data_IF_318875986537
#
_entry.id   IF_318875986537
#
_cell.length_a   1.000
_cell.length_b   1.000
_cell.length_c   1.000
_cell.angle_alpha   90.00
_cell.angle_beta   90.00
_cell.angle_gamma   90.00
#
_symmetry.space_group_name_H-M   'P 1'
#
loop_
_entity.id
_entity.type
_entity.pdbx_description
1 polymer ?
#
# COMPACT_ATOMS: atom_id res chain seq x y z
N UNK A 1 -7.31 -13.96 14.97
CA UNK A 1 -9.11 -13.12 14.39
C UNK A 1 -9.06 -13.50 12.72
N UNK A 2 -10.54 -13.06 12.85
CA UNK A 2 -11.08 -13.60 11.46
C UNK A 2 -10.64 -12.64 10.69
N UNK A 3 -10.08 -12.18 9.20
CA UNK A 3 -10.01 -11.02 8.99
C UNK A 3 -10.54 -11.10 7.75
N UNK A 4 -11.49 -10.07 6.83
CA UNK A 4 -11.66 -10.32 5.32
C UNK A 4 -11.23 -8.62 4.93
N UNK A 5 -10.62 -9.78 3.71
CA UNK A 5 -9.52 -8.90 3.25
C UNK A 5 -9.67 -8.41 1.82
N UNK A 6 -9.67 -7.06 1.37
CA UNK A 6 -10.08 -6.62 0.31
C UNK A 6 -8.59 -6.72 -0.86
N UNK A 7 -8.52 -6.87 -1.75
CA UNK A 7 -7.12 -6.43 -2.81
C UNK A 7 -6.00 -7.90 -2.71
N UNK A 8 -6.52 -8.67 -1.87
CA UNK A 8 -5.36 -9.97 -1.23
C UNK A 8 -4.48 -10.84 -2.67
N UNK A 9 -4.88 -9.93 -3.60
CA UNK A 9 -4.36 -10.82 -4.79
C UNK A 9 -3.50 -9.49 -5.48
N UNK A 10 -3.56 -8.42 -5.09
CA UNK A 10 -2.82 -6.74 -5.18
C UNK A 10 -1.44 -6.93 -4.77
N UNK A 11 -0.62 -5.68 -5.19
CA UNK A 11 0.55 -6.11 -4.64
C UNK A 11 0.63 -5.77 -3.18
N UNK A 12 0.56 -4.85 -2.74
CA UNK A 12 0.36 -4.40 -0.71
C UNK A 12 -0.51 -5.72 -0.30
N UNK A 13 -1.65 -6.07 -0.76
CA UNK A 13 -2.98 -7.03 -0.28
C UNK A 13 -2.31 -8.20 -0.05
N UNK A 14 -1.66 -8.87 -1.43
CA UNK A 14 -0.79 -10.28 -1.05
C UNK A 14 0.35 -10.42 -0.32
N UNK A 15 1.43 -8.67 0.30
CA UNK A 15 2.13 -9.22 1.54
C UNK A 15 1.19 -9.20 2.72
N UNK A 16 0.15 -8.10 2.72
CA UNK A 16 -0.48 -7.79 3.54
C UNK A 16 -1.59 -9.71 4.34
N UNK A 17 -1.50 -9.79 3.22
CA UNK A 17 -1.90 -11.94 3.39
C UNK A 17 -1.44 -12.66 4.15
N UNK A 18 0.00 -12.35 3.39
CA UNK A 18 1.46 -13.37 3.70
C UNK A 18 1.41 -13.20 5.32
N UNK A 19 1.79 -12.03 5.45
CA UNK A 19 1.45 -11.69 7.09
C UNK A 19 0.74 -12.04 7.94
N UNK A 20 -0.69 -11.88 7.43
CA UNK A 20 -2.15 -12.37 8.21
C UNK A 20 -1.62 -13.97 8.58
N UNK A 21 -1.70 -14.84 7.24
CA UNK A 21 -1.69 -16.05 7.30
C UNK A 21 -0.43 -16.64 8.25
N UNK A 22 0.88 -16.05 8.11
CA UNK A 22 1.88 -15.87 8.82
C UNK A 22 1.83 -15.67 10.52
N UNK A 23 0.76 -15.09 11.05
CA UNK A 23 0.13 -14.26 11.95
C UNK A 23 -0.97 -15.10 12.49
N UNK A 24 -0.74 -16.23 11.81
CA UNK A 24 -2.45 -17.34 12.62
C UNK A 24 -3.53 -16.86 11.94
N UNK A 25 -4.19 -15.83 11.81
CA UNK A 25 -4.92 -15.28 11.31
C UNK A 25 -5.80 -15.85 10.08
N UNK A 26 -7.33 -16.24 10.76
CA UNK A 26 -8.42 -17.01 9.27
C UNK A 26 -7.91 -15.37 8.42
N UNK A 27 -8.25 -16.08 7.24
CA UNK A 27 -8.56 -14.54 6.28
C UNK A 27 -9.67 -15.22 5.48
N UNK A 28 -10.64 -14.00 4.90
CA UNK A 28 -11.39 -14.41 4.20
C UNK A 28 -11.40 -13.31 2.93
N UNK A 29 -10.80 -13.35 1.54
CA UNK A 29 -10.66 -12.49 0.40
C UNK A 29 -10.80 -12.75 -0.58
N UNK A 30 -11.21 -11.25 -1.35
CA UNK A 30 -12.10 -11.48 -2.71
C UNK A 30 -11.02 -11.46 -3.60
N UNK A 31 -10.99 -12.34 -4.53
CA UNK A 31 -10.83 -12.54 -5.98
C UNK A 31 -11.44 -12.41 -7.13
N UNK A 32 -11.09 -11.80 -8.19
CA UNK A 32 -11.88 -11.56 -9.37
C UNK A 32 -12.79 -12.81 -10.08
N UNK A 33 -11.40 -13.68 -10.20
CA UNK A 33 -11.60 -14.88 -11.13
C UNK A 33 -11.43 -16.32 -10.07
N UNK A 34 -11.71 -17.31 -10.96
CA UNK A 34 -11.75 -18.87 -10.15
C UNK A 34 -9.78 -18.61 -9.88
N UNK A 35 -9.13 -18.38 -10.88
CA UNK A 35 -7.34 -18.46 -11.11
C UNK A 35 -6.88 -17.46 -10.04
N UNK A 36 -7.63 -16.34 -9.83
CA UNK A 36 -7.17 -15.81 -8.47
C UNK A 36 -7.40 -16.16 -6.81
N UNK A 37 -8.35 -16.92 -7.14
CA UNK A 37 -9.19 -17.45 -5.91
C UNK A 37 -8.12 -18.88 -5.79
N UNK A 38 -7.69 -19.40 -6.54
CA UNK A 38 -7.02 -21.10 -6.78
C UNK A 38 -5.23 -20.32 -5.59
N UNK A 39 -5.25 -19.17 -6.38
CA UNK A 39 -3.63 -18.76 -5.65
C UNK A 39 -3.50 -17.87 -3.86
N UNK A 40 -4.91 -17.26 -4.07
CA UNK A 40 -5.36 -17.05 -2.56
C UNK A 40 -5.82 -18.20 -1.55
N UNK A 41 -6.64 -19.78 -2.13
CA UNK A 41 -6.46 -21.32 -1.36
C UNK A 41 -5.20 -21.36 -1.29
N UNK A 42 -3.71 -21.11 -2.28
CA UNK A 42 -2.71 -22.20 -1.88
C UNK A 42 -2.23 -21.36 -0.68
N UNK A 43 -2.59 -19.87 -0.91
CA UNK A 43 -1.42 -19.20 0.67
C UNK A 43 -2.50 -19.47 2.15
N UNK A 44 -3.57 -20.19 1.93
CA UNK A 44 -4.15 -20.59 2.80
C UNK A 44 -5.15 -19.64 3.11
N UNK A 45 -5.50 -18.44 2.57
CA UNK A 45 -7.05 -17.92 2.43
C UNK A 45 -8.19 -18.76 2.52
N UNK A 46 -9.15 -17.78 2.26
CA UNK A 46 -10.71 -18.47 1.96
C UNK A 46 -11.21 -17.79 0.84
N UNK A 47 -11.04 -18.10 -0.24
CA UNK A 47 -11.32 -17.31 -1.81
C UNK A 47 -12.61 -17.08 -1.67
N UNK A 48 -13.31 -15.42 -2.03
CA UNK A 48 -14.58 -15.33 -2.35
C UNK A 48 -14.21 -14.34 -3.44
N UNK A 49 -15.07 -15.35 -4.78
CA UNK A 49 -15.28 -14.58 -6.26
C UNK A 49 -16.17 -13.46 -6.52
N UNK A 50 -15.43 -12.45 -6.26
CA UNK A 50 -16.66 -11.03 -5.83
C UNK A 50 -15.94 -10.32 -6.68
N UNK A 51 -16.53 -8.71 -6.86
CA UNK A 51 -15.66 -7.51 -6.79
C UNK A 51 -15.62 -6.46 -5.71
N UNK A 52 -14.65 -6.14 -5.50
CA UNK A 52 -15.16 -4.84 -4.62
C UNK A 52 -16.43 -3.99 -5.05
N UNK A 53 -16.84 -2.86 -6.49
CA UNK A 53 -17.61 -2.39 -6.69
C UNK A 53 -18.90 -3.42 -6.80
N UNK A 54 -19.47 -4.61 -6.39
CA UNK A 54 -20.32 -5.26 -6.17
C UNK A 54 -20.63 -5.75 -5.11
N UNK A 55 -20.79 -4.81 -3.80
CA UNK A 55 -21.06 -5.08 -2.42
C UNK A 55 -21.91 -6.34 -1.72
N UNK A 56 -23.14 -6.69 -2.28
CA UNK A 56 -24.05 -7.71 -2.35
C UNK A 56 -23.06 -9.03 -2.24
N UNK A 57 -22.10 -9.43 -2.78
CA UNK A 57 -21.36 -10.62 -3.07
C UNK A 57 -20.58 -10.70 -1.59
N UNK A 58 -20.43 -9.60 -0.84
CA UNK A 58 -19.75 -10.13 0.12
C UNK A 58 -19.86 -9.60 1.13
N UNK A 59 -20.81 -8.42 0.91
CA UNK A 59 -21.62 -7.96 2.45
C UNK A 59 -21.71 -8.63 3.73
N UNK A 60 -22.64 -9.99 3.28
CA UNK A 60 -23.22 -10.85 4.26
C UNK A 60 -22.20 -11.49 5.16
N UNK A 61 -20.76 -11.92 4.67
CA UNK A 61 -19.77 -12.35 4.89
C UNK A 61 -18.77 -11.72 6.16
N UNK A 62 -19.03 -10.23 5.72
CA UNK A 62 -18.57 -9.44 6.89
C UNK A 62 -19.05 -9.58 8.27
N UNK A 63 -20.42 -10.09 8.72
CA UNK A 63 -21.01 -10.35 10.09
C UNK A 63 -20.10 -11.56 10.64
N UNK A 64 -19.41 -11.97 10.24
CA UNK A 64 -18.47 -12.88 10.76
C UNK A 64 -17.16 -12.57 11.22
N UNK A 65 -17.26 -11.55 10.51
CA UNK A 65 -15.44 -10.99 10.60
C UNK A 65 -15.19 -10.31 11.98
N UNK A 66 -14.05 -10.56 12.36
CA UNK A 66 -13.27 -9.50 13.02
C UNK A 66 -12.89 -8.26 13.10
N UNK A 67 -12.60 -8.28 11.43
CA UNK A 67 -11.86 -6.81 11.00
C UNK A 67 -12.04 -7.26 9.71
N UNK A 68 -12.00 -5.82 9.13
CA UNK A 68 -12.38 -5.51 7.83
C UNK A 68 -10.46 -4.99 7.45
N UNK A 69 -9.83 -5.03 6.26
CA UNK A 69 -8.67 -5.00 5.95
C UNK A 69 -8.86 -4.33 4.21
N UNK A 70 -8.74 -3.16 3.94
CA UNK A 70 -9.04 -2.88 2.54
C UNK A 70 -8.58 -2.04 1.71
N UNK A 71 -7.35 -3.29 0.70
CA UNK A 71 -5.88 -2.50 0.54
C UNK A 71 -6.10 -2.67 -1.62
N UNK A 72 -7.84 -3.01 -1.55
CA UNK A 72 -8.20 -3.23 -3.22
C UNK A 72 -8.27 -1.61 -3.60
N UNK A 73 -7.71 -0.78 -4.51
CA UNK A 73 -8.01 -0.31 -5.73
C UNK A 73 -8.41 -0.61 -6.91
N UNK A 74 -9.32 -0.11 -7.76
CA UNK A 74 -9.76 -0.01 -9.14
C UNK A 74 -8.71 0.91 -9.78
N UNK A 75 -7.56 1.05 -10.86
CA UNK A 75 -7.32 1.45 -11.48
C UNK A 75 -7.79 1.95 -12.85
N UNK A 76 -9.24 2.68 -12.72
CA UNK A 76 -10.25 2.98 -13.55
C UNK A 76 -10.72 4.60 -13.29
N UNK A 77 -11.52 4.84 -14.16
CA UNK A 77 -11.87 6.21 -14.39
C UNK A 77 -13.37 6.19 -13.33
N UNK A 78 -13.79 4.99 -12.41
CA UNK A 78 -14.45 5.00 -11.78
C UNK A 78 -14.38 4.34 -10.25
N UNK A 79 -13.00 4.24 -10.19
CA UNK A 79 -11.85 4.04 -9.35
C UNK A 79 -12.43 4.44 -7.88
N UNK A 80 -12.05 5.95 -8.10
CA UNK A 80 -12.16 6.20 -6.52
C UNK A 80 -14.30 6.35 -6.09
N UNK A 81 -15.33 6.51 -6.95
CA UNK A 81 -16.48 5.81 -6.83
C UNK A 81 -16.78 4.57 -6.13
N UNK A 82 -15.64 3.69 -6.49
CA UNK A 82 -15.64 2.26 -6.27
C UNK A 82 -14.86 2.42 -5.08
N UNK A 83 -14.11 2.97 -4.96
CA UNK A 83 -13.46 3.02 -3.25
C UNK A 83 -14.61 3.94 -2.44
N UNK A 84 -15.09 4.62 -2.43
CA UNK A 84 -15.87 5.47 -1.29
C UNK A 84 -16.84 4.44 -1.44
N UNK A 85 -17.54 3.39 -2.42
CA UNK A 85 -19.09 3.04 -2.26
C UNK A 85 -18.43 1.50 -1.02
N UNK A 86 -17.24 0.99 -1.66
CA UNK A 86 -16.85 -0.01 -0.71
C UNK A 86 -16.53 0.40 0.61
N UNK A 87 -16.06 1.59 0.87
CA UNK A 87 -15.81 1.60 2.26
C UNK A 87 -17.23 2.21 3.40
N UNK A 88 -18.37 2.90 2.61
CA UNK A 88 -18.91 2.89 3.30
C UNK A 88 -20.41 2.01 3.46
N UNK A 89 -20.15 0.71 2.47
CA UNK A 89 -20.82 -0.72 2.12
C UNK A 89 -20.59 -1.55 3.50
N UNK A 90 -18.60 -1.22 3.82
CA UNK A 90 -17.98 -2.52 4.60
C UNK A 90 -18.23 -1.46 6.02
N UNK A 91 -17.94 -0.51 6.15
CA UNK A 91 -18.26 0.34 7.49
C UNK A 91 -20.00 -0.03 8.02
N UNK A 92 -20.58 0.10 6.98
CA UNK A 92 -22.12 0.17 7.50
C UNK A 92 -22.45 -1.63 8.03
N UNK A 93 -21.72 -2.17 6.80
CA UNK A 93 -22.00 -3.66 7.20
C UNK A 93 -21.28 -4.27 8.64
N UNK A 94 -20.23 -3.93 9.22
CA UNK A 94 -19.82 -3.29 10.44
C UNK A 94 -20.60 -3.27 11.67
N UNK A 95 -21.01 -1.96 11.38
CA UNK A 95 -21.68 -1.34 12.27
C UNK A 95 -22.83 -2.43 12.65
N UNK A 96 -23.98 -2.72 11.15
CA UNK A 96 -24.84 -3.13 11.84
C UNK A 96 -24.43 -5.40 12.40
N UNK A 97 -23.41 -5.58 11.87
CA UNK A 97 -22.97 -6.58 12.85
C UNK A 97 -22.98 -6.64 14.51
N UNK A 98 -21.83 -5.47 14.61
CA UNK A 98 -21.72 -4.85 16.08
C UNK A 98 -23.31 -4.78 16.85
N UNK A 99 -23.91 -3.96 16.07
CA UNK A 99 -25.57 -3.46 16.97
C UNK A 99 -25.91 -4.98 16.93
N UNK A 100 -25.89 -6.02 16.21
CA UNK A 100 -26.09 -7.51 16.56
C UNK A 100 -25.76 -8.45 17.10
N UNK A 101 -24.37 -8.56 17.77
CA UNK A 101 -23.70 -9.59 18.37
C UNK A 101 -23.31 -8.53 19.52
N UNK A 102 -22.66 -7.28 19.94
CA UNK A 102 -22.19 -6.93 20.77
C UNK A 102 -20.45 -6.76 20.59
N UNK A 103 -20.10 -7.57 19.03
CA UNK A 103 -18.73 -7.15 19.30
C UNK A 103 -18.12 -6.29 18.59
N UNK A 104 -17.06 -6.00 19.32
CA UNK A 104 -16.25 -4.53 18.55
C UNK A 104 -15.38 -5.48 17.66
N UNK A 105 -15.14 -4.16 17.00
CA UNK A 105 -14.54 -4.56 15.45
C UNK A 105 -13.33 -3.31 14.98
N UNK A 106 -12.39 -3.77 13.95
CA UNK A 106 -11.47 -3.29 13.29
C UNK A 106 -11.55 -3.10 11.88
N UNK A 107 -11.63 -1.65 11.25
CA UNK A 107 -11.62 -1.08 10.25
C UNK A 107 -10.22 -0.73 9.54
N UNK A 108 -9.46 -1.35 9.10
CA UNK A 108 -7.92 -0.86 8.59
C UNK A 108 -8.16 0.02 7.03
N UNK A 109 -7.80 0.91 6.07
CA UNK A 109 -8.31 1.31 5.40
C UNK A 109 -6.68 1.65 4.98
N UNK A 110 -6.34 1.56 3.54
CA UNK A 110 -4.82 1.76 2.95
C UNK A 110 -4.92 3.14 1.66
N UNK A 111 -4.56 3.95 2.49
CA UNK A 111 -3.93 5.39 1.84
C UNK A 111 -2.63 5.56 1.15
N UNK A 112 -2.42 6.40 1.54
CA UNK A 112 -0.81 6.59 1.39
C UNK A 112 -0.19 8.19 1.52
N UNK A 113 0.94 8.00 1.83
CA UNK A 113 1.87 9.60 2.03
C UNK A 113 2.00 10.51 1.31
N UNK A 114 1.50 10.41 0.10
CA UNK A 114 1.47 11.40 -0.97
C UNK A 114 0.61 12.28 -1.12
N UNK A 115 -0.71 11.95 0.08
CA UNK A 115 -1.91 13.02 0.65
C UNK A 115 -0.79 14.08 1.70
N UNK A 116 0.42 13.94 1.94
CA UNK A 116 1.22 14.76 2.95
C UNK A 116 2.08 16.59 1.59
N UNK A 117 1.60 16.03 0.29
CA UNK A 117 2.39 16.53 -0.74
C UNK A 117 4.10 16.80 -0.55
N UNK A 118 4.61 17.81 -0.76
CA UNK A 118 5.70 18.36 -0.63
C UNK A 118 6.35 18.49 0.97
N UNK A 119 7.07 18.25 1.72
CA UNK A 119 7.63 18.33 2.79
C UNK A 119 8.72 19.23 3.29
N UNK A 120 8.63 20.20 3.34
CA UNK A 120 9.69 21.19 4.12
C UNK A 120 10.74 20.42 5.14
N UNK A 121 9.83 19.97 6.38
CA UNK A 121 10.49 19.01 7.60
C UNK A 121 10.14 17.80 7.53
N UNK A 122 10.48 16.68 8.26
CA UNK A 122 10.00 15.68 8.62
C UNK A 122 8.46 15.70 9.03
N UNK A 123 7.18 15.51 8.31
CA UNK A 123 6.12 14.94 8.61
C UNK A 123 5.47 13.85 8.94
N UNK A 124 4.79 13.92 10.28
CA UNK A 124 4.43 13.04 11.01
C UNK A 124 2.99 12.88 10.83
N UNK A 125 2.23 11.48 11.69
CA UNK A 125 0.73 11.25 11.49
C UNK A 125 -0.39 12.37 11.34
N UNK A 126 0.06 13.55 11.95
CA UNK A 126 -0.94 15.23 12.60
C UNK A 126 -0.88 16.34 11.04
N UNK A 127 0.85 16.09 10.42
CA UNK A 127 0.86 16.74 9.72
C UNK A 127 0.00 17.43 8.81
N UNK A 128 -0.27 18.52 8.18
CA UNK A 128 -1.13 19.16 7.04
C UNK A 128 -1.03 18.48 5.89
N UNK A 129 -2.17 18.36 5.37
CA UNK A 129 -2.22 17.67 4.22
C UNK A 129 -1.62 18.34 2.54
N UNK A 130 -1.67 18.45 1.73
CA UNK A 130 -1.33 19.27 0.54
C UNK A 130 -1.06 18.32 -1.00
N UNK A 131 -2.43 17.26 -1.21
CA UNK A 131 -2.26 16.57 -1.80
C UNK A 131 -1.99 16.53 -3.61
N UNK A 132 -0.71 16.09 -4.21
CA UNK A 132 -1.44 16.64 -5.46
C UNK A 132 -2.73 15.80 -6.02
N UNK A 133 -3.12 16.73 -7.39
CA UNK A 133 -4.07 16.21 -7.87
C UNK A 133 -4.57 14.55 -8.31
N UNK A 134 -4.00 13.93 -8.55
CA UNK A 134 -3.47 12.41 -8.58
C UNK A 134 -4.50 11.81 -7.36
N UNK A 135 -3.70 12.14 -6.20
CA UNK A 135 -4.17 11.49 -5.03
C UNK A 135 -5.06 12.44 -4.34
N UNK A 136 -5.78 13.74 -4.65
CA UNK A 136 -6.58 15.27 -3.89
C UNK A 136 -7.82 13.82 -3.07
N UNK A 137 -8.75 12.74 -4.12
CA UNK A 137 -9.60 12.41 -3.53
C UNK A 137 -9.52 11.52 -1.91
N UNK A 138 -8.14 10.95 -1.71
CA UNK A 138 -7.94 10.54 -0.31
C UNK A 138 -8.22 10.86 0.75
N UNK A 139 -7.64 12.05 1.20
CA UNK A 139 -8.22 12.67 2.35
C UNK A 139 -9.88 12.62 2.73
N UNK A 140 -10.51 12.97 1.82
CA UNK A 140 -12.34 12.69 1.72
C UNK A 140 -12.57 11.02 2.19
N UNK A 141 -11.50 10.30 1.88
CA UNK A 141 -12.16 8.83 2.05
C UNK A 141 -11.37 8.75 3.44
N UNK A 142 -10.24 8.79 3.83
CA UNK A 142 -9.24 8.86 5.12
C UNK A 142 -10.58 9.53 6.39
N UNK A 143 -11.21 10.67 5.92
CA UNK A 143 -11.90 11.35 6.86
C UNK A 143 -13.32 10.52 7.07
N UNK A 144 -13.78 9.72 5.57
CA UNK A 144 -15.04 9.14 6.10
C UNK A 144 -14.74 7.70 6.92
N UNK A 145 -13.33 7.08 6.72
CA UNK A 145 -12.96 5.84 7.58
C UNK A 145 -12.93 6.31 9.21
N UNK A 146 -12.48 7.51 9.60
CA UNK A 146 -11.97 8.12 10.62
C UNK A 146 -13.13 8.53 11.60
N UNK A 147 -14.30 8.73 10.77
CA UNK A 147 -15.13 9.85 10.90
C UNK A 147 -16.65 8.10 12.02
N UNK A 148 -16.08 6.86 11.30
CA UNK A 148 -16.64 5.78 11.64
C UNK A 148 -16.18 5.36 13.28
N UNK A 149 -15.54 6.21 13.68
CA UNK A 149 -14.87 5.62 15.14
C UNK A 149 -16.25 5.39 16.19
N UNK A 150 -16.39 4.49 16.72
CA UNK A 150 -16.93 4.44 18.28
C UNK A 150 -16.63 4.00 19.32
N UNK A 151 -17.17 3.29 20.09
CA UNK A 151 -16.71 2.76 21.45
C UNK A 151 -16.70 0.84 21.02
N UNK A 152 -17.22 0.96 19.77
CA UNK A 152 -17.08 -0.60 19.37
C UNK A 152 -16.41 -0.89 17.83
N UNK A 153 -16.07 0.17 16.83
CA UNK A 153 -15.33 0.31 16.03
C UNK A 153 -14.10 0.86 16.21
N UNK A 154 -13.09 0.37 15.51
CA UNK A 154 -11.68 0.71 16.20
C UNK A 154 -11.18 1.50 14.51
N UNK A 155 -11.57 2.43 13.73
CA UNK A 155 -11.06 2.74 12.21
C UNK A 155 -9.40 3.35 12.10
N UNK A 156 -8.87 2.28 11.23
CA UNK A 156 -7.39 3.05 10.77
C UNK A 156 -7.03 3.37 9.67
N UNK A 157 -6.21 4.46 9.53
CA UNK A 157 -5.90 4.70 8.06
C UNK A 157 -4.47 4.82 7.83
N UNK A 158 -3.98 3.84 7.19
CA UNK A 158 -2.65 3.62 6.92
C UNK A 158 -1.99 4.25 5.62
N UNK A 159 -1.47 5.06 5.61
CA UNK A 159 -0.36 6.01 4.61
C UNK A 159 0.81 5.18 4.73
N UNK A 160 1.01 3.82 3.62
CA UNK A 160 2.45 3.67 3.57
C UNK A 160 3.08 4.60 2.26
N UNK A 161 4.64 4.68 2.37
CA UNK A 161 5.59 4.89 1.77
C UNK A 161 5.53 4.53 0.20
N UNK A 162 6.16 4.77 -0.51
CA UNK A 162 6.58 3.80 -1.71
C UNK A 162 7.17 2.65 -1.73
N UNK A 163 5.82 1.55 -2.06
CA UNK A 163 6.51 0.09 -1.50
C UNK A 163 7.19 -0.33 -2.73
N UNK A 164 8.53 -1.16 -2.11
CA UNK A 164 9.20 -1.70 -2.27
C UNK A 164 9.27 -3.37 -2.35
N UNK A 165 10.17 -3.77 -2.87
CA UNK A 165 10.18 -5.49 -2.90
C UNK A 165 9.14 -6.28 -3.88
N UNK A 166 9.43 -7.70 -3.74
CA UNK A 166 8.51 -8.90 -4.33
C UNK A 166 8.46 -8.84 -5.97
N UNK A 167 9.41 -7.72 -6.43
CA UNK A 167 9.30 -7.45 -7.64
C UNK A 167 8.19 -6.60 -8.60
N UNK A 168 7.52 -5.38 -7.97
CA UNK A 168 6.71 -5.33 -8.30
C UNK A 168 6.63 -3.60 -7.63
N UNK A 169 6.19 -2.94 -8.29
CA UNK A 169 6.03 -1.10 -7.44
C UNK A 169 6.99 -0.07 -8.93
N UNK A 170 7.26 0.65 -8.09
CA UNK A 170 7.77 1.90 -9.07
C UNK A 170 9.57 1.43 -8.76
N UNK A 171 9.84 0.75 -8.20
CA UNK A 171 11.21 0.45 -7.76
C UNK A 171 11.31 -0.44 -8.58
N UNK A 172 10.65 -1.38 -9.33
CA UNK A 172 10.56 -2.94 -9.78
C UNK A 172 10.99 -2.18 -11.00
N UNK A 173 9.76 -1.03 -11.51
CA UNK A 173 9.66 -0.39 -12.50
C UNK A 173 10.89 0.61 -13.25
N UNK A 174 11.65 0.70 -12.21
CA UNK A 174 13.26 1.23 -12.45
C UNK A 174 14.05 0.26 -12.73
N UNK A 175 13.84 -1.01 -11.56
CA UNK A 175 14.86 -2.26 -12.10
C UNK A 175 14.89 -2.16 -13.67
N UNK A 176 13.78 -2.75 -14.16
CA UNK A 176 13.37 -2.73 -15.58
C UNK A 176 13.75 -1.88 -16.47
N UNK A 177 13.62 -0.96 -15.93
CA UNK A 177 14.22 -0.16 -17.01
C UNK A 177 15.83 0.08 -17.28
N UNK A 178 16.53 0.03 -16.00
CA UNK A 178 17.54 -0.54 -15.84
C UNK A 178 18.33 -1.65 -16.53
N UNK A 179 17.66 -2.69 -16.49
CA UNK A 179 17.88 -4.03 -17.24
C UNK A 179 17.51 -3.42 -19.43
N UNK A 180 16.47 -3.13 -19.27
CA UNK A 180 16.34 -2.39 -20.74
C UNK A 180 17.39 -1.13 -21.22
N UNK A 181 18.35 -0.95 -20.59
CA UNK A 181 19.15 -0.27 -20.89
C UNK A 181 19.04 1.37 -20.97
N UNK A 182 17.98 1.99 -20.38
CA UNK A 182 17.70 3.37 -19.81
C UNK A 182 16.66 3.56 -19.20
N UNK A 183 16.73 4.06 -17.80
CA UNK A 183 16.22 4.93 -17.10
C UNK A 183 15.70 6.24 -17.24
N UNK A 184 14.43 6.00 -17.09
CA UNK A 184 14.03 7.54 -16.86
C UNK A 184 13.07 8.07 -15.49
N UNK A 185 13.90 9.23 -15.30
CA UNK A 185 13.67 9.84 -13.93
C UNK A 185 13.01 11.05 -14.23
N UNK A 186 11.94 11.05 -13.68
CA UNK A 186 10.97 12.30 -13.48
C UNK A 186 11.34 13.49 -12.56
N UNK A 187 11.61 14.84 -13.60
CA UNK A 187 12.09 15.81 -12.59
C UNK A 187 14.00 15.46 -12.46
N UNK A 188 14.42 16.48 -11.74
CA UNK A 188 15.78 16.12 -11.53
C UNK A 188 16.25 15.12 -10.48
N UNK A 189 15.59 14.19 -10.12
CA UNK A 189 15.96 12.99 -9.08
C UNK A 189 16.00 13.53 -7.86
N UNK A 190 16.21 15.02 -7.63
CA UNK A 190 17.01 15.20 -6.30
C UNK A 190 16.24 15.21 -5.06
N UNK A 191 14.69 15.12 -5.48
CA UNK A 191 13.70 14.71 -4.59
C UNK A 191 13.53 13.57 -3.70
N UNK A 192 13.08 12.99 -2.58
CA UNK A 192 13.33 11.92 -1.70
C UNK A 192 11.77 11.14 -1.51
N UNK A 193 12.41 10.05 -1.41
CA UNK A 193 11.25 9.16 -1.37
C UNK A 193 11.40 8.31 -0.14
N UNK A 194 10.07 8.42 0.59
CA UNK A 194 9.88 8.10 1.70
C UNK A 194 9.21 6.44 1.12
N UNK A 195 10.38 5.53 1.57
CA UNK A 195 9.82 3.80 0.94
C UNK A 195 9.40 3.25 2.10
N UNK A 196 8.98 1.70 2.05
CA UNK A 196 8.84 0.34 2.51
C UNK A 196 8.70 -0.56 1.92
N UNK A 197 9.37 -1.20 2.87
CA UNK A 197 9.38 -2.96 2.08
C UNK A 197 8.38 -3.69 2.33
N UNK A 198 7.80 -4.41 1.46
CA UNK A 198 6.43 -5.02 1.34
C UNK A 198 6.00 -5.87 2.10
N UNK A 199 7.06 -6.60 2.22
CA UNK A 199 6.51 -7.55 3.97
C UNK A 199 6.55 -6.54 5.35
N UNK A 200 8.03 -5.78 5.02
CA UNK A 200 7.65 -5.20 6.13
C UNK A 200 6.61 -4.34 6.68
N UNK A 201 5.86 -3.86 5.66
CA UNK A 201 4.64 -2.82 5.60
C UNK A 201 3.35 -3.95 6.39
N UNK A 202 3.59 -5.48 5.44
CA UNK A 202 2.61 -6.59 6.15
C UNK A 202 2.75 -6.92 7.23
N UNK A 203 3.72 -6.64 8.35
CA UNK A 203 3.58 -6.74 9.52
C UNK A 203 3.01 -5.73 10.52
N UNK A 204 2.96 -4.13 9.74
CA UNK A 204 2.58 -3.04 10.37
C UNK A 204 1.01 -3.72 10.83
N UNK A 205 0.43 -4.05 9.57
CA UNK A 205 -0.65 -4.51 9.63
C UNK A 205 -1.75 -5.55 10.69
N UNK A 206 -0.25 -6.50 10.68
CA UNK A 206 -0.59 -7.28 11.52
C UNK A 206 -0.44 -7.02 13.15
N UNK A 207 0.37 -5.68 13.50
CA UNK A 207 0.38 -5.77 14.72
C UNK A 207 -0.34 -4.09 15.19
N UNK A 208 -0.92 -3.76 13.92
CA UNK A 208 -2.11 -2.87 14.15
C UNK A 208 -3.48 -3.50 14.68
N UNK A 209 -3.27 -4.51 13.96
CA UNK A 209 -4.51 -5.54 14.10
C UNK A 209 -4.45 -6.29 15.46
N UNK A 210 -3.51 -6.53 16.17
CA UNK A 210 -3.61 -7.37 17.33
C UNK A 210 -3.49 -6.26 18.35
N UNK A 211 -2.93 -5.25 18.04
CA UNK A 211 -3.32 -3.72 19.16
C UNK A 211 -4.48 -3.48 19.38
N UNK A 212 -5.02 -3.46 19.91
CA UNK A 212 -6.74 -3.13 20.80
C UNK A 212 -6.60 -1.67 20.46
N UNK A 213 -5.74 -0.71 20.97
CA UNK A 213 -5.49 0.59 21.22
C UNK A 213 -5.37 1.31 19.97
N UNK A 214 -4.72 0.52 18.81
CA UNK A 214 -4.28 1.17 18.07
C UNK A 214 -5.18 2.05 17.13
N UNK A 215 -5.45 3.22 16.76
CA UNK A 215 -6.64 4.16 16.08
C UNK A 215 -5.93 4.80 15.36
N UNK A 216 -6.69 5.36 14.32
CA UNK A 216 -6.37 6.73 13.41
C UNK A 216 -5.18 6.66 12.76
N UNK A 217 -4.41 7.68 12.42
CA UNK A 217 -3.67 7.50 11.19
C UNK A 217 -2.35 6.66 11.97
N UNK A 218 -1.51 5.95 10.85
CA UNK A 218 -0.22 5.40 10.81
C UNK A 218 0.14 5.53 9.63
N UNK A 219 1.42 6.01 9.86
CA UNK A 219 2.54 6.15 8.50
C UNK A 219 3.60 4.78 8.56
N UNK A 220 3.60 4.50 7.59
CA UNK A 220 4.43 3.16 7.01
C UNK A 220 5.66 3.43 6.07
N UNK A 221 6.88 3.56 6.54
CA UNK A 221 8.57 3.74 6.10
C UNK A 221 9.35 3.34 6.79
N UNK A 222 10.65 3.08 5.81
CA UNK A 222 11.71 2.65 6.56
C UNK A 222 12.62 4.01 6.95
N UNK A 223 12.43 5.62 6.90
CA UNK A 223 12.71 6.33 7.33
C UNK A 223 14.39 6.71 6.73
N UNK A 224 14.79 6.19 5.79
CA UNK A 224 15.99 6.33 5.04
C UNK A 224 16.36 7.63 4.10
N UNK A 225 15.09 7.93 4.23
CA UNK A 225 15.14 9.80 3.06
C UNK A 225 15.94 9.44 2.10
N UNK A 226 15.92 8.52 1.29
CA UNK A 226 16.47 8.71 0.50
C UNK A 226 16.26 8.84 -1.29
N UNK A 227 17.32 9.76 -1.94
CA UNK A 227 17.02 10.83 -2.95
C UNK A 227 16.79 9.60 -4.08
N UNK A 228 16.17 10.16 -5.04
CA UNK A 228 16.07 9.16 -6.60
C UNK A 228 16.91 9.19 -7.38
N UNK A 229 17.49 9.71 -7.72
CA UNK A 229 18.76 9.86 -8.20
C UNK A 229 20.08 8.62 -7.49
N UNK A 230 20.19 8.53 -6.22
CA UNK A 230 20.84 7.58 -5.85
C UNK A 230 20.10 6.08 -5.83
N UNK A 231 18.92 6.15 -5.44
CA UNK A 231 18.37 4.67 -5.87
C UNK A 231 18.59 4.59 -7.17
N UNK A 232 18.33 5.70 -8.22
CA UNK A 232 18.57 5.12 -9.66
C UNK A 232 20.06 4.48 -10.20
N UNK A 233 21.23 5.53 -9.63
CA UNK A 233 22.62 5.14 -9.30
C UNK A 233 22.90 3.92 -8.51
N UNK A 234 22.25 3.51 -7.76
CA UNK A 234 22.41 2.00 -6.83
C UNK A 234 21.79 0.73 -8.18
N UNK A 235 20.69 0.97 -8.58
CA UNK A 235 19.98 -0.06 -9.62
C UNK A 235 21.13 -0.15 -10.63
N UNK A 236 21.66 1.14 -11.30
CA UNK A 236 22.39 1.17 -11.96
C UNK A 236 23.65 0.53 -12.18
N UNK A 237 24.23 0.80 -10.92
CA UNK A 237 25.60 -0.29 -10.27
C UNK A 237 25.46 -1.83 -10.21
N UNK A 238 23.88 -2.21 -10.16
CA UNK A 238 23.57 -4.10 -9.77
C UNK A 238 23.18 -4.33 -11.27
N UNK A 239 22.98 -3.70 -12.11
CA UNK A 239 22.42 -4.50 -13.72
C UNK A 239 23.91 -4.64 -14.56
N UNK A 240 24.53 -5.66 -15.78
CA UNK A 240 25.30 -5.95 -16.07
C UNK A 240 25.82 -5.09 -17.15
N UNK A 241 24.91 -4.00 -17.65
CA UNK A 241 25.40 -2.82 -18.70
C UNK A 241 24.54 -1.26 -17.68
N UNK A 242 25.69 -0.47 -18.27
CA UNK A 242 25.55 0.57 -17.25
C UNK A 242 24.10 1.18 -18.14
N UNK A 243 23.21 1.09 -17.47
CA UNK A 243 21.98 2.25 -18.24
C UNK A 243 22.16 3.62 -19.00
N UNK A 244 21.66 4.23 -19.30
CA UNK A 244 21.52 5.46 -19.69
C UNK A 244 20.23 5.78 -18.92
N UNK A 245 20.84 7.12 -17.85
CA UNK A 245 20.35 7.27 -16.90
C UNK A 245 19.39 8.62 -17.03
N UNK A 246 18.48 9.28 -17.87
CA UNK A 246 17.63 10.41 -18.38
C UNK A 246 16.55 10.96 -17.74
N UNK A 247 17.22 12.36 -17.08
CA UNK A 247 16.17 13.02 -16.41
C UNK A 247 15.14 14.17 -17.04
N UNK A 248 13.80 13.38 -16.88
CA UNK A 248 12.79 14.03 -17.72
C UNK A 248 12.62 15.04 -16.93
N UNK A 249 12.20 16.43 -17.85
CA UNK A 249 11.54 17.43 -17.24
C UNK A 249 9.73 17.33 -17.02
N UNK A 250 10.05 18.01 -15.67
CA UNK A 250 8.01 18.04 -15.85
C UNK A 250 7.14 17.99 -16.22
N UNK A 251 7.61 18.88 -17.65
CA UNK A 251 6.64 19.87 -18.20
C UNK A 251 6.29 18.13 -19.68
N UNK A 252 7.77 17.42 -19.91
CA UNK A 252 7.78 16.32 -20.39
C UNK A 252 6.47 14.87 -20.02
N UNK A 253 7.25 14.51 -18.28
CA UNK A 253 6.79 14.53 -17.62
C UNK A 253 4.95 14.21 -17.58
N UNK A 254 4.77 15.29 -17.24
CA UNK A 254 3.04 15.71 -17.13
C UNK A 254 2.42 15.52 -18.69
N UNK A 255 2.59 15.60 -19.67
CA UNK A 255 2.34 15.05 -21.05
C UNK A 255 2.08 13.05 -21.02
N UNK A 256 3.12 12.57 -20.35
CA UNK A 256 3.50 11.12 -20.31
C UNK A 256 2.42 10.51 -19.34
N UNK A 257 2.47 11.19 -18.23
CA UNK A 257 2.07 10.12 -17.22
C UNK A 257 0.64 11.23 -16.18
N UNK A 258 0.17 12.29 -16.80
CA UNK A 258 -0.62 12.69 -16.07
C UNK A 258 -0.25 13.82 -15.04
N UNK A 259 -1.08 13.40 -14.21
CA UNK A 259 -0.75 14.07 -12.67
C UNK A 259 0.03 13.27 -11.78
N UNK A 260 0.32 12.01 -12.40
CA UNK A 260 0.99 10.72 -11.79
C UNK A 260 2.53 11.08 -11.37
N UNK A 261 2.77 12.17 -12.51
CA UNK A 261 3.98 12.63 -12.45
C UNK A 261 4.29 13.41 -11.44
N UNK A 262 3.55 14.74 -10.88
CA UNK A 262 4.09 15.13 -10.05
C UNK A 262 4.19 14.55 -8.83
N UNK A 263 2.99 13.10 -8.05
CA UNK A 263 3.85 12.36 -7.48
C UNK A 263 4.94 11.66 -7.12
N UNK A 264 5.51 11.51 -8.65
CA UNK A 264 7.16 10.94 -8.90
C UNK A 264 8.32 11.92 -8.39
N UNK A 265 7.48 13.32 -8.47
CA UNK A 265 8.35 14.75 -8.07
C UNK A 265 8.25 15.31 -6.77
N UNK A 266 7.45 14.34 -5.92
CA UNK A 266 7.15 14.69 -4.85
C UNK A 266 8.67 14.97 -3.60
N UNK A 267 9.07 15.94 -3.12
CA UNK A 267 10.27 15.51 -1.56
C UNK A 267 9.62 15.47 -0.95
N UNK A 268 9.63 14.02 -0.22
CA UNK A 268 9.03 14.16 0.90
C UNK A 268 10.04 13.64 1.90
N UNK A 269 10.09 13.76 3.07
CA UNK A 269 10.64 13.40 4.36
C UNK A 269 9.04 12.71 5.50
N UNK A 270 9.32 11.52 5.82
CA UNK A 270 7.87 11.34 6.27
C UNK A 270 8.84 10.46 7.91
N UNK A 271 7.92 10.69 8.88
CA UNK A 271 8.26 10.01 10.09
C UNK A 271 7.04 8.93 10.32
N UNK A 272 7.33 7.53 10.97
CA UNK A 272 6.56 6.41 11.10
C UNK A 272 6.15 6.38 12.38
N UNK A 273 6.06 7.93 13.16
CA UNK A 273 5.94 7.59 15.17
C UNK A 273 5.05 6.58 15.50
N UNK A 274 3.91 6.54 15.27
CA UNK A 274 3.10 5.46 15.89
C UNK A 274 3.34 4.71 15.73
N UNK A 275 3.63 3.91 14.17
CA UNK A 275 4.02 2.55 14.13
C UNK A 275 5.14 2.46 15.30
N UNK A 276 6.37 3.08 15.32
CA UNK A 276 7.32 2.77 15.96
C UNK A 276 7.47 2.65 17.12
N UNK A 277 6.01 3.67 18.02
CA UNK A 277 5.60 3.29 19.02
C UNK A 277 5.20 1.98 19.22
N UNK A 278 4.44 1.25 18.59
CA UNK A 278 3.52 0.00 18.48
C UNK A 278 5.13 -1.20 18.58
N UNK A 279 6.24 -0.86 18.57
CA UNK A 279 6.86 -1.91 18.65
C UNK A 279 7.65 -2.59 17.00
N UNK A 280 7.09 -1.46 16.01
CA UNK A 280 7.26 -2.05 14.49
C UNK A 280 8.58 -1.05 14.17
N UNK A 281 9.52 -2.48 13.34
CA UNK A 281 10.70 -1.73 13.01
C UNK A 281 11.08 -2.21 11.70
N UNK A 282 11.61 -1.23 10.62
CA UNK A 282 11.25 -1.98 9.38
C UNK A 282 12.75 -3.31 9.35
N UNK A 283 12.60 -4.07 8.39
CA UNK A 283 13.68 -4.71 8.45
C UNK A 283 15.08 -4.49 7.64
N UNK A 284 14.31 -3.48 6.30
CA UNK A 284 15.64 -2.84 5.78
C UNK A 284 15.77 -1.58 5.96
N UNK A 285 17.02 -1.33 5.50
CA UNK A 285 17.29 0.20 5.77
C UNK A 285 17.63 0.73 4.39
N UNK A 286 16.30 0.89 3.83
CA UNK A 286 16.16 1.62 2.34
C UNK A 286 16.51 0.62 1.21
N UNK A 287 15.93 1.21 0.05
CA UNK A 287 16.47 0.52 -1.02
C UNK A 287 17.75 0.41 -1.61
N UNK A 288 18.40 1.83 -1.54
CA UNK A 288 20.04 2.12 -1.97
C UNK A 288 20.58 0.29 -1.52
N UNK A 289 20.27 0.13 -0.23
CA UNK A 289 21.28 -0.80 0.80
C UNK A 289 20.53 -2.28 0.11
N UNK A 290 19.17 -1.84 -0.63
CA UNK A 290 18.88 -3.30 -1.00
C UNK A 290 18.72 -3.48 -2.73
N UNK A 291 19.25 -2.82 -2.78
CA UNK A 291 19.16 -3.10 -4.23
C UNK A 291 19.83 -4.56 -5.11
N UNK A 292 20.58 -5.06 -4.75
CA UNK A 292 21.14 -6.43 -4.93
C UNK A 292 20.14 -7.80 -4.79
N UNK A 293 19.89 -7.61 -3.72
CA UNK A 293 18.31 -8.18 -3.31
C UNK A 293 17.27 -8.01 -4.26
N UNK A 294 16.73 -6.56 -4.41
CA UNK A 294 15.67 -6.44 -5.41
C UNK A 294 15.42 -6.77 -6.86
N UNK A 295 17.04 -6.58 -7.26
CA UNK A 295 17.10 -6.96 -8.71
C UNK A 295 17.09 -8.73 -8.68
N UNK A 296 17.15 -9.36 -8.05
CA UNK A 296 17.03 -11.08 -7.71
C UNK A 296 15.56 -10.92 -7.85
N UNK A 297 14.98 -10.35 -6.30
CA UNK A 297 13.55 -11.00 -6.49
C UNK A 297 12.61 -10.41 -7.57
N UNK A 298 13.45 -8.96 -8.24
CA UNK A 298 12.36 -9.29 -9.85
C UNK A 298 12.78 -9.90 -10.89
N UNK A 299 14.01 -10.33 -10.80
CA UNK A 299 14.14 -11.93 -11.89
C UNK A 299 13.29 -12.68 -11.69
N UNK A 300 13.56 -13.36 -9.83
CA UNK A 300 12.59 -14.33 -9.65
C UNK A 300 10.70 -14.04 -10.11
N UNK A 301 10.57 -12.96 -10.03
CA UNK A 301 9.27 -13.03 -9.94
C UNK A 301 8.45 -12.52 -12.12
N UNK A 302 9.93 -12.68 -12.50
CA UNK A 302 9.95 -12.14 -13.90
C UNK A 302 9.84 -14.18 -14.53
N UNK A 303 10.56 -15.26 -13.76
CA UNK A 303 10.63 -16.33 -13.91
C UNK A 303 9.17 -16.99 -13.58
N UNK A 304 8.74 -16.87 -12.61
CA UNK A 304 7.15 -17.47 -12.00
C UNK A 304 6.26 -16.52 -12.89
N UNK A 305 6.11 -15.79 -13.67
CA UNK A 305 4.98 -15.21 -14.95
C UNK A 305 5.07 -15.61 -16.12
N UNK A 306 6.61 -16.53 -16.57
CA UNK A 306 6.70 -17.13 -17.64
C UNK A 306 6.58 -18.59 -17.75
N UNK A 307 6.24 -19.38 -16.09
CA UNK A 307 6.05 -20.48 -16.14
C UNK A 307 4.62 -20.56 -16.14
#
# INVERSE_FOLDING_TARGET
MHIFLTGATGYIGSAVLDAMIKGGHRVTAIARDPEKAEKLLAKGATPVIAEVGLPKLYVPLLKSTDAVVHTAFESSPRGVQVDRLAIETMLTAQRDAMAADGKARAFLYTSGVWVLGRTARAAEEDSPLDPPPHVAWRPEHEDLVLAAASSALRPVVIRPGIVYGGGRGIVSDLIKDALNGIVRVVGPGKNRWPCVYDHDLGDLYVRILEAPLAAGIFHANDEADEKVSDIVEAIAGQVPQKPDIRYMPMAEARKKFGAYADCLALDQKVRSQKARALGWSPTQAGVVNSVARLVEEYRNAQREKNE
#
